data_IF_663981882695
#
_entry.id   IF_663981882695
#
_cell.length_a   1.000
_cell.length_b   1.000
_cell.length_c   1.000
_cell.angle_alpha   90.00
_cell.angle_beta   90.00
_cell.angle_gamma   90.00
#
_symmetry.space_group_name_H-M   'P 1'
#
loop_
_entity.id
_entity.type
_entity.pdbx_description
1 polymer ?
#
# COMPACT_ATOMS: atom_id res chain seq x y z
N UNK A 1 17.88 -8.68 32.10
CA UNK A 1 16.61 -7.30 31.35
C UNK A 1 15.46 -8.84 30.89
N UNK A 2 14.44 -9.01 31.33
CA UNK A 2 13.33 -10.16 31.08
C UNK A 2 12.89 -9.48 29.57
N UNK A 3 13.44 -10.32 28.46
CA UNK A 3 12.71 -9.78 26.87
C UNK A 3 11.38 -9.65 26.65
N UNK A 4 10.65 -10.17 28.15
CA UNK A 4 8.45 -9.70 28.07
C UNK A 4 8.45 -8.47 28.12
N UNK A 5 8.91 -7.64 28.62
CA UNK A 5 8.80 -6.18 28.47
C UNK A 5 8.76 -5.51 27.06
N UNK A 6 9.41 -5.63 25.86
CA UNK A 6 9.75 -5.22 24.79
C UNK A 6 8.92 -5.54 23.85
N UNK A 7 8.22 -6.70 23.91
CA UNK A 7 7.14 -7.54 23.13
C UNK A 7 5.81 -6.92 23.16
N UNK A 8 5.27 -6.30 24.49
CA UNK A 8 3.78 -5.74 24.25
C UNK A 8 4.07 -4.25 23.59
N UNK A 9 5.43 -3.86 23.83
CA UNK A 9 5.58 -2.82 22.63
C UNK A 9 5.17 -2.08 21.44
N UNK A 10 5.85 -3.30 20.62
CA UNK A 10 5.55 -3.28 19.21
C UNK A 10 3.99 -3.87 19.23
N UNK A 11 3.59 -4.91 19.96
CA UNK A 11 2.33 -5.24 19.87
C UNK A 11 0.89 -3.93 20.09
N UNK A 12 1.07 -2.85 20.53
CA UNK A 12 0.37 -2.04 20.88
C UNK A 12 0.30 -1.30 19.71
N UNK A 13 1.63 -0.62 19.20
CA UNK A 13 1.94 0.24 18.30
C UNK A 13 1.18 -0.47 16.90
N UNK A 14 2.10 -1.93 16.81
CA UNK A 14 0.90 -2.05 15.35
C UNK A 14 -0.20 -2.60 15.59
N UNK A 15 -1.11 -2.84 16.35
CA UNK A 15 -2.56 -3.06 16.68
C UNK A 15 -3.14 -1.68 16.58
N UNK A 16 -2.67 -0.72 16.82
CA UNK A 16 -3.03 0.63 16.85
C UNK A 16 -3.06 1.24 15.01
N UNK A 17 -2.23 1.12 14.64
CA UNK A 17 -2.04 1.28 13.31
C UNK A 17 -2.44 0.31 12.53
N UNK A 18 -2.65 -0.73 12.47
CA UNK A 18 -3.02 -1.62 11.92
C UNK A 18 -5.11 -2.08 11.87
N UNK A 19 -5.48 -1.58 12.79
CA UNK A 19 -7.19 -1.80 13.14
C UNK A 19 -7.47 -0.09 13.36
N UNK A 20 -6.92 0.58 13.39
CA UNK A 20 -7.49 2.27 13.87
C UNK A 20 -6.70 2.88 11.98
N UNK A 21 -6.69 2.38 10.97
CA UNK A 21 -6.33 3.19 9.97
C UNK A 21 -7.54 4.46 9.97
N UNK A 22 -7.13 5.26 9.80
CA UNK A 22 -8.36 6.17 9.26
C UNK A 22 -9.15 5.83 7.85
N UNK A 23 -10.11 5.79 7.98
CA UNK A 23 -11.14 5.82 6.62
C UNK A 23 -10.79 7.09 6.24
N UNK A 24 -10.66 7.17 5.12
CA UNK A 24 -10.61 8.46 3.93
C UNK A 24 -8.97 9.01 4.04
N UNK A 25 -8.04 9.10 2.86
CA UNK A 25 -7.40 9.87 2.76
C UNK A 25 -7.31 11.54 2.68
N UNK A 26 -6.63 11.19 3.73
CA UNK A 26 -6.02 12.47 4.18
C UNK A 26 -4.74 12.99 4.14
N UNK A 27 -4.17 13.52 2.68
CA UNK A 27 -2.74 14.65 3.01
C UNK A 27 -2.57 15.41 4.17
N UNK A 28 -2.02 15.18 5.71
CA UNK A 28 -2.11 16.25 6.25
C UNK A 28 -0.32 16.41 6.32
N UNK A 29 -0.19 17.62 6.55
CA UNK A 29 1.20 17.80 5.90
C UNK A 29 2.38 17.11 6.95
N UNK A 30 3.50 17.25 6.47
CA UNK A 30 4.69 16.80 7.05
C UNK A 30 4.54 17.36 8.64
N UNK A 31 4.69 16.17 9.79
CA UNK A 31 5.06 16.16 11.06
C UNK A 31 6.51 16.85 10.98
N UNK A 32 6.90 17.80 11.73
CA UNK A 32 8.15 18.32 12.26
C UNK A 32 9.32 17.04 12.70
N UNK A 33 10.64 16.49 12.72
CA UNK A 33 11.15 15.77 13.48
C UNK A 33 10.97 15.54 14.80
N UNK A 34 11.00 16.99 15.38
CA UNK A 34 10.66 17.33 16.52
C UNK A 34 9.21 16.30 17.50
N UNK A 35 8.42 16.22 16.26
CA UNK A 35 6.77 16.42 16.70
C UNK A 35 6.84 14.44 16.69
N UNK A 36 7.10 14.28 15.56
CA UNK A 36 7.49 12.89 15.65
C UNK A 36 8.27 12.07 17.28
N UNK A 37 9.27 12.70 16.85
CA UNK A 37 10.35 12.59 18.62
C UNK A 37 9.19 12.63 19.64
N UNK A 38 8.64 13.61 19.67
CA UNK A 38 7.65 14.20 21.19
C UNK A 38 6.69 12.50 21.16
N UNK A 39 5.90 12.57 19.99
CA UNK A 39 4.75 11.56 20.05
C UNK A 39 5.66 10.44 19.99
N UNK A 40 6.53 9.96 19.90
CA UNK A 40 7.38 8.41 19.97
C UNK A 40 7.85 8.32 21.23
N UNK A 41 8.39 9.44 21.61
CA UNK A 41 8.61 9.30 23.58
C UNK A 41 7.32 9.66 24.27
N UNK A 42 6.62 9.99 24.01
CA UNK A 42 5.06 10.54 24.78
C UNK A 42 4.47 8.71 24.76
N UNK A 43 4.76 8.06 23.91
CA UNK A 43 4.23 6.95 23.95
C UNK A 43 4.87 5.58 24.55
N UNK A 44 6.25 6.14 24.67
CA UNK A 44 6.93 5.64 25.36
C UNK A 44 7.10 5.73 27.02
N UNK A 45 6.41 6.69 27.50
CA UNK A 45 6.68 7.05 28.67
C UNK A 45 5.58 6.83 29.56
N UNK A 46 4.26 7.17 28.40
CA UNK A 46 2.45 6.65 28.63
C UNK A 46 2.65 5.07 29.39
N UNK A 47 3.64 4.04 28.62
CA UNK A 47 3.41 2.64 28.49
C UNK A 47 4.03 2.58 30.21
N UNK A 48 4.70 3.35 31.00
CA UNK A 48 5.11 2.96 32.16
C UNK A 48 6.56 2.15 32.50
N UNK A 49 7.33 1.92 31.66
CA UNK A 49 8.31 1.34 31.68
C UNK A 49 9.49 2.96 32.10
N UNK A 50 9.49 2.75 33.73
CA UNK A 50 9.95 4.04 34.19
C UNK A 50 11.70 4.08 34.51
N UNK A 51 12.06 3.81 33.26
CA UNK A 51 13.75 3.94 32.91
C UNK A 51 13.87 5.10 32.14
N UNK A 52 14.51 5.37 33.32
CA UNK A 52 15.48 6.58 32.42
C UNK A 52 16.67 6.78 31.42
N UNK A 53 16.58 6.17 30.33
CA UNK A 53 17.52 5.97 29.12
C UNK A 53 18.32 7.05 29.02
N UNK A 54 18.07 8.31 29.46
CA UNK A 54 19.50 9.44 29.48
C UNK A 54 20.82 8.81 30.31
N UNK A 55 20.15 7.91 31.38
CA UNK A 55 21.42 7.42 32.43
C UNK A 55 22.05 6.34 31.87
N UNK A 56 22.07 5.59 30.20
CA UNK A 56 22.31 4.54 29.80
C UNK A 56 23.64 5.63 28.70
N UNK A 57 24.97 4.41 28.68
CA UNK A 57 25.90 5.14 28.23
C UNK A 57 25.93 4.87 26.53
N UNK A 58 26.34 5.47 25.33
CA UNK A 58 26.13 4.94 24.32
C UNK A 58 26.39 3.50 23.81
N UNK A 59 27.81 3.12 24.32
CA UNK A 59 27.91 1.80 24.17
C UNK A 59 26.53 0.85 24.51
N UNK A 60 26.51 0.66 25.79
CA UNK A 60 25.66 0.24 26.29
C UNK A 60 24.54 -0.07 25.73
N UNK A 61 23.61 1.00 25.17
CA UNK A 61 22.57 1.14 24.78
C UNK A 61 22.94 0.52 22.80
N UNK A 62 23.82 0.38 22.08
CA UNK A 62 24.37 0.08 21.16
C UNK A 62 24.33 -2.06 21.02
N UNK A 63 24.73 -1.87 22.20
CA UNK A 63 25.09 -3.57 22.94
C UNK A 63 23.61 -3.97 22.82
N UNK A 64 22.59 -3.51 23.66
CA UNK A 64 21.28 -4.11 23.73
C UNK A 64 20.74 -3.86 22.69
N UNK A 65 20.26 -3.02 21.76
CA UNK A 65 19.94 -3.05 20.55
C UNK A 65 20.34 -3.95 19.73
N UNK A 66 21.58 -4.31 19.64
CA UNK A 66 22.40 -5.27 18.63
C UNK A 66 22.05 -6.83 19.51
N UNK A 67 21.92 -6.96 20.68
CA UNK A 67 21.43 -7.79 21.19
C UNK A 67 20.13 -8.67 20.61
N UNK A 68 18.91 -7.34 20.60
CA UNK A 68 17.23 -7.79 21.01
C UNK A 68 17.56 -7.92 19.18
N UNK A 69 18.28 -7.08 18.24
CA UNK A 69 18.39 -7.76 16.54
C UNK A 69 18.51 -9.41 16.18
N UNK A 70 19.70 -9.55 17.16
CA UNK A 70 20.50 -11.22 16.78
C UNK A 70 18.83 -12.24 17.67
N UNK A 71 18.32 -11.32 18.50
CA UNK A 71 17.24 -12.12 19.33
C UNK A 71 16.37 -12.45 18.33
N UNK A 72 15.70 -11.09 17.51
CA UNK A 72 14.61 -11.86 16.60
C UNK A 72 15.18 -12.34 15.19
N UNK A 73 15.82 -11.76 14.66
CA UNK A 73 16.37 -13.19 13.77
C UNK A 73 16.15 -14.89 14.30
N UNK A 74 15.47 -15.45 15.38
CA UNK A 74 15.05 -16.17 15.77
C UNK A 74 13.47 -16.20 15.78
N UNK A 75 13.09 -17.00 14.66
CA UNK A 75 11.37 -17.37 14.42
C UNK A 75 10.61 -17.64 15.53
N UNK A 76 11.49 -18.45 16.49
CA UNK A 76 10.80 -19.03 17.78
C UNK A 76 10.28 -17.28 18.49
N UNK A 77 11.03 -16.90 18.35
CA UNK A 77 11.03 -15.46 18.98
C UNK A 77 10.06 -14.81 18.21
N UNK A 78 10.23 -14.31 17.51
CA UNK A 78 9.15 -13.85 16.08
C UNK A 78 7.59 -14.25 16.32
N UNK A 79 7.38 -15.82 16.57
CA UNK A 79 6.51 -16.67 17.04
C UNK A 79 5.69 -15.64 18.21
N UNK A 80 6.27 -16.03 19.08
CA UNK A 80 6.11 -15.28 20.55
C UNK A 80 6.04 -13.77 20.64
N UNK A 81 6.32 -12.81 20.05
CA UNK A 81 6.20 -11.61 19.72
C UNK A 81 5.10 -11.82 19.27
N UNK A 82 4.42 -12.49 18.15
CA UNK A 82 2.92 -12.17 17.34
C UNK A 82 1.90 -13.00 18.58
N UNK A 83 2.52 -14.45 19.09
CA UNK A 83 1.58 -14.40 19.85
C UNK A 83 0.88 -13.39 21.43
N UNK A 84 1.53 -12.79 21.81
CA UNK A 84 1.91 -11.83 22.77
C UNK A 84 0.83 -10.51 21.85
N UNK A 85 1.30 -9.77 20.84
CA UNK A 85 0.28 -9.13 20.23
C UNK A 85 -0.98 -9.57 19.73
N UNK A 86 -1.14 -10.83 19.53
CA UNK A 86 -2.77 -11.57 19.28
C UNK A 86 -3.72 -11.66 20.74
N UNK A 87 -2.77 -11.77 21.79
CA UNK A 87 -3.53 -11.80 23.40
C UNK A 87 -4.10 -10.06 23.44
N UNK A 88 -3.27 -9.50 23.08
CA UNK A 88 -3.25 -7.86 23.53
C UNK A 88 -4.42 -7.69 21.99
N UNK A 89 -4.45 -7.73 21.49
CA UNK A 89 -5.78 -7.22 20.29
C UNK A 89 -6.99 -8.12 20.87
N UNK A 90 -6.73 -9.42 21.18
CA UNK A 90 -8.12 -9.48 21.84
C UNK A 90 -8.88 -8.88 22.95
N UNK A 91 -7.89 -9.11 23.68
CA UNK A 91 -8.09 -8.55 25.29
C UNK A 91 -8.77 -6.67 25.43
N UNK A 92 -7.76 -5.90 24.06
CA UNK A 92 -8.89 -4.58 23.95
C UNK A 92 -9.35 -4.40 22.79
N UNK A 93 -10.48 -5.54 22.71
CA UNK A 93 -11.61 -5.47 21.64
C UNK A 93 -11.34 -5.31 20.38
N UNK A 94 -10.29 -5.04 20.02
CA UNK A 94 -9.83 -4.60 18.33
C UNK A 94 -10.30 -5.11 17.49
N UNK A 95 -10.47 -6.47 17.57
CA UNK A 95 -10.99 -7.40 16.44
C UNK A 95 -11.81 -8.34 17.05
N UNK A 96 -11.83 -9.36 15.99
CA UNK A 96 -12.32 -10.85 16.52
C UNK A 96 -11.40 -11.57 16.66
N UNK A 97 -11.08 -12.97 17.41
CA UNK A 97 -9.89 -13.63 17.93
C UNK A 97 -9.53 -14.14 16.41
N UNK A 98 -10.02 -14.33 15.49
CA UNK A 98 -9.70 -15.16 14.51
C UNK A 98 -8.90 -14.11 13.81
N UNK A 99 -9.42 -13.22 13.27
CA UNK A 99 -8.92 -12.14 12.57
C UNK A 99 -7.62 -10.84 13.28
N UNK A 100 -7.88 -11.09 14.75
CA UNK A 100 -6.47 -11.02 15.47
C UNK A 100 -5.16 -11.82 15.25
N UNK A 101 -5.65 -12.96 14.97
CA UNK A 101 -4.54 -13.83 14.92
C UNK A 101 -3.91 -14.20 13.33
N UNK A 102 -4.83 -14.21 12.58
CA UNK A 102 -4.23 -14.13 11.34
C UNK A 102 -3.75 -13.07 10.60
N UNK A 103 -4.32 -11.80 11.20
CA UNK A 103 -3.38 -10.45 10.59
C UNK A 103 -2.01 -10.33 11.31
N UNK A 104 -2.27 -10.75 11.86
CA UNK A 104 -0.62 -10.78 13.01
C UNK A 104 0.37 -11.63 12.52
N UNK A 105 -0.04 -12.83 12.74
CA UNK A 105 0.12 -13.79 11.70
C UNK A 105 0.93 -13.57 10.01
N UNK A 106 0.52 -12.69 9.35
CA UNK A 106 0.50 -12.40 7.84
C UNK A 106 1.38 -11.35 8.50
N UNK A 107 1.22 -10.22 8.63
CA UNK A 107 2.39 -9.33 8.80
C UNK A 107 3.72 -9.67 9.67
N UNK A 108 3.35 -10.39 10.34
CA UNK A 108 4.76 -10.70 10.91
C UNK A 108 6.10 -10.40 10.58
N UNK A 109 6.28 -11.49 9.66
CA UNK A 109 7.61 -11.59 9.01
C UNK A 109 7.96 -10.00 8.73
N UNK A 110 7.30 -9.37 8.10
CA UNK A 110 7.46 -8.01 7.18
C UNK A 110 7.37 -6.92 8.19
N UNK A 111 6.69 -6.87 9.06
CA UNK A 111 6.62 -5.59 10.14
C UNK A 111 7.62 -5.91 11.37
N UNK A 112 8.17 -6.72 11.26
CA UNK A 112 9.21 -7.36 12.36
C UNK A 112 10.51 -6.72 11.74
N UNK A 113 10.89 -7.35 10.50
CA UNK A 113 12.06 -7.04 9.95
C UNK A 113 11.99 -5.64 9.49
N UNK A 114 10.82 -4.79 8.77
CA UNK A 114 10.70 -3.65 8.86
C UNK A 114 11.30 -3.21 10.15
N UNK A 115 10.93 -3.58 11.29
CA UNK A 115 11.04 -2.26 12.19
C UNK A 115 12.64 -2.25 12.57
N UNK A 116 13.43 -3.61 12.61
CA UNK A 116 14.81 -4.20 13.06
C UNK A 116 15.80 -3.53 12.35
N UNK A 117 15.17 -2.84 10.79
CA UNK A 117 15.83 -2.21 10.18
C UNK A 117 15.84 -0.71 10.73
N UNK A 118 14.41 -0.19 11.10
CA UNK A 118 14.54 1.21 11.51
C UNK A 118 14.74 1.55 12.79
N UNK A 119 13.34 1.96 13.62
CA UNK A 119 13.43 2.33 14.56
C UNK A 119 14.13 1.17 15.70
N UNK A 120 13.93 -0.05 15.60
CA UNK A 120 15.11 -0.61 16.42
C UNK A 120 16.62 -1.02 16.28
N UNK A 121 17.14 -0.56 14.98
CA UNK A 121 18.07 -0.36 14.72
C UNK A 121 19.29 0.36 15.63
N UNK A 122 20.25 -0.24 16.07
CA UNK A 122 21.17 0.12 17.14
C UNK A 122 21.77 1.85 16.91
N UNK A 123 21.71 2.67 15.60
CA UNK A 123 22.46 3.82 15.32
C UNK A 123 20.59 4.55 15.87
N UNK A 124 19.50 4.55 14.69
CA UNK A 124 18.24 4.88 15.45
C UNK A 124 17.98 5.14 16.63
N UNK A 125 17.72 3.65 17.35
CA UNK A 125 17.55 3.52 18.49
C UNK A 125 18.16 4.64 19.71
N UNK A 126 19.29 4.33 19.94
CA UNK A 126 20.26 4.77 20.32
C UNK A 126 20.38 6.13 20.15
N UNK A 127 20.33 6.80 19.02
CA UNK A 127 20.14 8.36 19.12
C UNK A 127 18.64 8.59 19.69
N UNK A 128 17.81 8.37 19.33
CA UNK A 128 16.51 8.72 20.08
C UNK A 128 16.36 8.47 21.69
N UNK A 129 16.86 7.62 22.33
CA UNK A 129 16.49 7.19 23.99
C UNK A 129 18.04 8.05 24.58
N UNK A 130 19.27 7.52 23.89
CA UNK A 130 20.55 8.31 24.74
C UNK A 130 20.38 9.37 23.91
N UNK A 131 20.61 9.86 22.45
CA UNK A 131 20.63 11.56 22.23
C UNK A 131 21.52 11.19 20.80
N UNK A 132 21.64 12.41 19.96
CA UNK A 132 22.46 12.61 19.02
C UNK A 132 23.82 12.60 19.07
N UNK A 133 24.47 12.77 19.87
CA UNK A 133 25.81 12.16 20.20
C UNK A 133 25.98 10.35 20.03
N UNK A 134 25.26 9.56 19.99
CA UNK A 134 25.06 8.48 19.70
C UNK A 134 24.79 7.72 18.64
N UNK A 135 23.89 8.26 17.35
CA UNK A 135 23.50 8.01 16.32
C UNK A 135 22.81 8.98 15.08
N UNK A 136 22.37 8.50 14.37
CA UNK A 136 21.50 9.42 13.73
C UNK A 136 20.15 8.72 13.63
N UNK A 137 19.01 9.73 13.91
CA UNK A 137 17.60 9.39 13.65
C UNK A 137 17.24 10.09 13.06
N UNK A 138 17.22 9.41 11.51
CA UNK A 138 16.41 9.98 10.18
C UNK A 138 15.21 9.13 9.86
N UNK A 139 14.43 8.40 10.65
CA UNK A 139 12.81 7.87 10.23
C UNK A 139 12.17 9.09 9.88
N UNK A 140 11.69 8.94 8.84
CA UNK A 140 10.45 9.75 7.99
C UNK A 140 11.09 11.33 8.14
N UNK A 141 12.28 11.59 7.79
CA UNK A 141 13.56 12.64 7.53
C UNK A 141 12.60 13.72 6.56
N UNK A 142 12.80 15.07 6.26
CA UNK A 142 12.49 15.36 5.48
C UNK A 142 13.54 15.38 4.39
N UNK A 143 13.29 15.39 3.06
CA UNK A 143 14.19 15.00 1.69
C UNK A 143 13.08 16.04 0.91
N UNK A 144 14.12 16.32 0.13
CA UNK A 144 13.50 16.93 -1.40
C UNK A 144 14.15 16.14 -2.36
N UNK A 145 13.22 17.18 -3.61
CA UNK A 145 13.59 16.33 -5.24
C UNK A 145 14.37 17.76 -6.04
N UNK A 146 15.90 17.03 -6.79
CA UNK A 146 16.31 18.43 -7.32
C UNK A 146 15.47 18.75 -8.86
N UNK A 147 14.80 19.80 -9.21
CA UNK A 147 14.43 20.30 -10.61
C UNK A 147 15.69 20.41 -11.42
N UNK A 148 15.42 20.30 -12.73
CA UNK A 148 16.20 20.97 -13.66
C UNK A 148 16.44 21.82 -13.63
N UNK A 149 17.64 22.73 -14.02
CA UNK A 149 18.05 24.11 -14.15
C UNK A 149 17.46 24.63 -15.42
N UNK A 150 16.54 23.81 -16.11
CA UNK A 150 15.88 24.68 -17.35
C UNK A 150 15.06 25.70 -16.24
N UNK A 151 14.87 26.82 -17.02
CA UNK A 151 13.80 28.09 -15.98
C UNK A 151 12.25 27.40 -16.50
N UNK A 152 11.34 27.47 -15.80
CA UNK A 152 10.33 27.39 -15.79
C UNK A 152 9.62 28.17 -16.85
N UNK A 153 8.79 27.44 -17.67
CA UNK A 153 7.97 28.31 -18.75
C UNK A 153 6.94 29.01 -18.66
N UNK A 154 6.77 30.55 -18.98
CA UNK A 154 5.77 31.20 -18.41
C UNK A 154 4.27 30.68 -18.36
N UNK A 155 3.35 30.53 -17.82
CA UNK A 155 2.49 30.13 -17.38
C UNK A 155 1.43 30.26 -18.64
N UNK A 156 0.70 29.42 -19.27
CA UNK A 156 0.31 29.85 -20.50
C UNK A 156 -1.17 28.34 -20.21
N UNK A 157 -2.38 29.53 -19.57
CA UNK A 157 -3.87 28.58 -19.56
C UNK A 157 -3.90 27.63 -20.86
N UNK A 158 -4.39 26.50 -20.18
CA UNK A 158 -5.38 25.71 -21.91
C UNK A 158 -5.85 26.69 -22.74
N UNK A 159 -6.22 26.99 -23.81
CA UNK A 159 -6.83 27.68 -24.35
C UNK A 159 -8.48 26.38 -24.60
N UNK A 160 -9.57 27.15 -24.66
CA UNK A 160 -10.79 26.00 -24.34
C UNK A 160 -10.62 25.82 -26.38
N UNK A 161 -10.50 24.37 -26.56
CA UNK A 161 -10.74 24.03 -27.86
C UNK A 161 -11.89 24.37 -28.82
N UNK A 162 -11.62 24.83 -30.06
CA UNK A 162 -12.32 25.69 -31.30
C UNK A 162 -13.86 24.76 -31.25
N UNK A 163 -14.64 24.86 -31.32
CA UNK A 163 -16.39 23.99 -31.68
C UNK A 163 -15.76 23.49 -33.35
N UNK A 164 -15.88 22.28 -32.82
CA UNK A 164 -15.94 20.61 -33.79
C UNK A 164 -14.86 20.16 -33.56
N UNK A 165 -13.96 20.58 -32.22
CA UNK A 165 -12.46 19.98 -32.00
C UNK A 165 -12.72 18.28 -31.92
N UNK A 166 -11.98 17.77 -32.01
CA UNK A 166 -12.19 16.02 -31.74
C UNK A 166 -11.77 15.79 -30.45
N UNK A 167 -12.86 15.03 -30.05
CA UNK A 167 -12.78 14.65 -28.27
C UNK A 167 -12.75 13.57 -28.27
N UNK A 168 -11.85 13.19 -26.81
CA UNK A 168 -11.64 11.84 -26.81
C UNK A 168 -12.43 11.26 -25.87
N UNK A 169 -13.11 10.24 -25.53
CA UNK A 169 -13.71 9.38 -24.58
C UNK A 169 -12.86 8.35 -23.72
N UNK A 170 -12.96 8.68 -22.54
CA UNK A 170 -11.31 7.80 -21.37
C UNK A 170 -12.70 7.20 -20.46
N UNK A 171 -12.26 6.00 -20.41
CA UNK A 171 -12.99 5.28 -19.34
C UNK A 171 -12.09 5.71 -18.21
N UNK A 172 -12.52 4.95 -16.93
CA UNK A 172 -11.70 5.33 -15.75
C UNK A 172 -12.49 4.34 -14.73
N UNK A 173 -11.85 3.45 -14.51
CA UNK A 173 -11.84 1.91 -13.47
C UNK A 173 -11.08 2.04 -12.41
N UNK A 174 -11.45 1.94 -10.71
CA UNK A 174 -10.59 2.30 -10.20
C UNK A 174 -11.44 1.05 -8.31
N UNK A 175 -10.73 0.79 -7.95
CA UNK A 175 -11.53 0.04 -6.69
C UNK A 175 -12.40 -1.07 -7.03
N UNK A 176 -12.23 -1.88 -7.80
CA UNK A 176 -13.28 -2.81 -8.39
C UNK A 176 -13.42 -3.48 -6.97
N UNK A 177 -12.44 -3.90 -6.49
CA UNK A 177 -12.63 -4.94 -5.16
C UNK A 177 -13.56 -6.54 -4.84
N UNK A 178 -13.20 -7.04 -5.96
CA UNK A 178 -13.95 -8.35 -6.10
C UNK A 178 -13.79 -9.16 -5.07
N UNK A 179 -14.54 -9.47 -4.43
CA UNK A 179 -14.48 -10.64 -3.37
C UNK A 179 -15.25 -12.16 -3.64
N UNK A 180 -14.12 -12.94 -4.47
CA UNK A 180 -14.08 -14.21 -4.69
C UNK A 180 -15.23 -14.87 -3.73
N UNK A 181 -15.03 -14.81 -2.52
CA UNK A 181 -16.07 -15.61 -1.49
C UNK A 181 -17.24 -14.48 -1.16
N UNK A 182 -17.57 -13.76 -1.60
CA UNK A 182 -19.34 -13.00 -1.64
C UNK A 182 -20.22 -13.79 -2.03
N UNK A 183 -21.07 -14.25 -0.99
CA UNK A 183 -22.09 -15.25 -0.96
C UNK A 183 -23.29 -14.31 -0.54
N UNK A 184 -24.80 -14.27 -1.66
CA UNK A 184 -26.08 -13.69 -1.34
C UNK A 184 -26.49 -14.97 -0.60
N UNK A 185 -27.50 -13.67 0.60
CA UNK A 185 -28.23 -14.55 1.19
C UNK A 185 -27.16 -14.71 2.70
N UNK A 186 -26.04 -14.35 2.72
CA UNK A 186 -25.21 -14.13 3.83
C UNK A 186 -25.08 -13.04 5.02
N UNK A 187 -24.72 -13.14 6.45
CA UNK A 187 -25.12 -11.82 6.80
C UNK A 187 -24.44 -10.80 6.12
N UNK A 188 -24.60 -9.47 6.32
CA UNK A 188 -23.95 -8.44 6.02
C UNK A 188 -23.65 -7.54 7.17
N UNK A 189 -24.25 -7.95 8.45
CA UNK A 189 -23.41 -7.20 9.72
C UNK A 189 -23.09 -8.34 10.42
N UNK A 190 -21.84 -8.61 9.74
CA UNK A 190 -21.08 -9.39 10.32
C UNK A 190 -20.02 -8.75 11.82
N UNK A 191 -19.52 -9.63 12.75
CA UNK A 191 -18.19 -8.74 13.64
C UNK A 191 -16.75 -8.48 13.00
N UNK A 192 -16.63 -9.30 11.74
CA UNK A 192 -15.52 -9.19 10.98
C UNK A 192 -15.62 -7.76 10.50
N UNK A 193 -14.41 -7.32 9.45
CA UNK A 193 -14.21 -5.92 9.03
C UNK A 193 -14.83 -6.34 7.42
N UNK A 194 -14.94 -7.58 6.60
CA UNK A 194 -15.49 -7.64 5.49
C UNK A 194 -16.65 -8.85 5.69
N UNK A 195 -17.93 -8.60 5.78
CA UNK A 195 -19.03 -9.39 5.78
C UNK A 195 -19.11 -9.59 3.84
N UNK A 196 -20.62 -10.71 4.14
CA UNK A 196 -21.42 -10.92 3.39
C UNK A 196 -20.65 -12.17 2.69
N UNK A 197 -20.02 -12.88 3.38
CA UNK A 197 -18.77 -14.04 2.84
C UNK A 197 -19.59 -15.14 3.29
N UNK A 198 -19.42 -16.79 3.21
CA UNK A 198 -19.65 -17.80 3.18
C UNK A 198 -19.30 -18.11 5.02
N UNK A 199 -18.11 -17.30 5.45
CA UNK A 199 -17.81 -17.27 6.84
C UNK A 199 -18.82 -15.85 7.71
N UNK A 200 -19.41 -15.02 7.46
CA UNK A 200 -20.23 -14.33 7.62
C UNK A 200 -21.62 -15.29 8.64
N UNK A 201 -22.12 -16.20 7.61
CA UNK A 201 -22.77 -16.95 8.84
C UNK A 201 -24.57 -16.84 7.70
N UNK A 202 -25.11 -17.61 8.19
CA UNK A 202 -26.54 -17.27 6.96
C UNK A 202 -28.35 -17.13 8.41
N UNK A 203 -28.09 -15.98 8.91
CA UNK A 203 -28.65 -15.36 9.73
C UNK A 203 -30.77 -15.48 9.20
N UNK A 204 -31.46 -15.74 10.11
CA UNK A 204 -32.95 -16.18 9.77
C UNK A 204 -33.65 -14.98 9.04
N UNK A 205 -33.58 -13.89 10.09
CA UNK A 205 -34.49 -12.99 9.85
C UNK A 205 -33.56 -11.93 8.70
N UNK A 206 -34.65 -11.11 8.12
CA UNK A 206 -34.14 -9.94 7.48
C UNK A 206 -33.88 -8.79 8.97
N UNK A 207 -33.31 -7.57 8.22
CA UNK A 207 -32.70 -6.79 6.52
C UNK A 207 -31.76 -7.17 6.72
N UNK A 208 -30.35 -8.07 7.21
CA UNK A 208 -29.11 -8.18 7.38
C UNK A 208 -28.75 -9.25 6.21
N UNK A 209 -29.50 -9.39 4.92
CA UNK A 209 -28.99 -10.40 4.16
C UNK A 209 -28.17 -9.55 3.06
N UNK A 210 -27.05 -10.67 3.06
CA UNK A 210 -26.20 -10.04 1.32
C UNK A 210 -27.22 -9.81 0.56
N UNK A 211 -27.79 -9.11 -0.74
CA UNK A 211 -27.65 -8.86 -1.99
C UNK A 211 -27.32 -9.63 -2.84
N UNK A 212 -27.86 -10.02 -4.03
CA UNK A 212 -27.49 -10.74 -5.23
C UNK A 212 -26.21 -9.80 -5.74
N UNK A 213 -26.39 -8.57 -5.96
CA UNK A 213 -25.72 -7.54 -6.76
C UNK A 213 -24.72 -6.80 -5.91
N UNK A 214 -24.25 -7.56 -4.84
CA UNK A 214 -23.77 -5.86 -3.65
C UNK A 214 -24.92 -5.89 -2.61
N UNK A 215 -24.31 -5.13 -1.19
CA UNK A 215 -25.18 -4.92 0.08
C UNK A 215 -24.73 -3.86 0.30
N UNK A 216 -25.58 -2.59 0.94
CA UNK A 216 -24.97 -1.31 1.55
C UNK A 216 -24.24 -1.95 2.71
N UNK A 217 -22.86 -2.51 3.10
CA UNK A 217 -22.58 -2.76 4.21
C UNK A 217 -21.08 -2.72 4.12
N UNK A 218 -20.33 -3.34 5.07
CA UNK A 218 -18.81 -3.62 5.17
C UNK A 218 -18.80 -5.04 4.73
N UNK A 219 -18.91 -4.77 3.12
CA UNK A 219 -19.42 -6.10 1.97
C UNK A 219 -18.44 -5.10 0.52
N UNK A 220 -17.88 -6.46 0.05
CA UNK A 220 -16.88 -5.96 -1.52
C UNK A 220 -18.19 -6.83 -2.83
N UNK A 221 -17.99 -6.59 -3.76
CA UNK A 221 -18.29 -6.92 -4.58
C UNK A 221 -18.24 -8.46 -5.09
N UNK A 222 -19.75 -9.19 -5.21
CA UNK A 222 -19.27 -10.68 -6.28
C UNK A 222 -18.69 -10.62 -7.79
N UNK A 223 -18.42 -11.37 -7.95
CA UNK A 223 -17.62 -11.42 -9.45
C UNK A 223 -18.81 -11.01 -10.59
N UNK A 224 -20.11 -11.44 -10.58
CA UNK A 224 -21.11 -11.10 -12.11
C UNK A 224 -21.48 -9.66 -11.22
N UNK A 225 -21.19 -8.94 -10.52
CA UNK A 225 -21.50 -7.08 -10.40
C UNK A 225 -19.82 -6.65 -11.24
N UNK A 226 -19.05 -7.40 -11.16
CA UNK A 226 -17.81 -7.02 -11.57
C UNK A 226 -17.96 -7.38 -13.65
N UNK A 227 -18.30 -8.02 -13.78
CA UNK A 227 -18.30 -8.25 -15.08
C UNK A 227 -19.82 -7.60 -15.31
N UNK A 228 -20.84 -7.64 -14.61
CA UNK A 228 -21.70 -6.58 -15.86
C UNK A 228 -21.65 -5.03 -15.18
N UNK A 229 -21.04 -5.02 -14.51
CA UNK A 229 -20.06 -3.06 -14.85
C UNK A 229 -19.44 -3.16 -16.39
N UNK A 230 -18.27 -3.82 -16.39
CA UNK A 230 -17.62 -4.26 -17.62
C UNK A 230 -18.53 -4.74 -18.77
N UNK A 231 -19.13 -5.24 -18.90
CA UNK A 231 -20.47 -5.40 -20.40
C UNK A 231 -20.81 -3.99 -20.48
N UNK A 232 -21.78 -3.24 -19.35
CA UNK A 232 -21.99 -2.24 -19.30
C UNK A 232 -21.01 -0.98 -20.29
N UNK A 233 -20.00 -1.04 -19.45
CA UNK A 233 -18.57 -0.16 -20.19
C UNK A 233 -18.29 -0.60 -21.51
N UNK A 234 -18.14 -1.34 -21.86
CA UNK A 234 -17.90 -2.19 -23.16
C UNK A 234 -19.03 -1.28 -24.18
N UNK A 235 -20.02 -1.48 -23.74
CA UNK A 235 -21.73 -1.14 -24.35
C UNK A 235 -21.83 0.28 -24.82
N UNK A 236 -21.03 1.16 -23.95
CA UNK A 236 -21.36 2.88 -23.86
C UNK A 236 -19.96 2.90 -24.34
N UNK A 237 -19.62 2.36 -24.73
CA UNK A 237 -18.09 2.88 -25.82
C UNK A 237 -18.66 3.36 -26.75
N UNK A 238 -17.42 3.73 -28.36
CA UNK A 238 -16.47 3.18 -27.69
C UNK A 238 -15.60 4.45 -26.81
N UNK A 239 -14.45 3.43 -26.01
CA UNK A 239 -13.43 4.77 -25.68
C UNK A 239 -12.07 4.76 -26.39
N UNK A 240 -11.41 5.51 -26.37
CA UNK A 240 -10.20 5.87 -27.01
C UNK A 240 -9.25 5.13 -25.79
N UNK A 241 -9.31 4.96 -24.89
CA UNK A 241 -8.53 4.23 -23.69
C UNK A 241 -9.16 4.21 -22.66
N UNK A 242 -8.62 3.40 -21.94
CA UNK A 242 -8.34 3.39 -20.13
C UNK A 242 -7.63 3.30 -19.18
N UNK A 243 -8.00 4.32 -18.34
CA UNK A 243 -7.03 3.94 -17.14
C UNK A 243 -7.91 3.20 -16.46
N UNK A 244 -7.09 2.66 -15.36
CA UNK A 244 -7.39 1.60 -14.16
C UNK A 244 -6.31 1.81 -13.38
N UNK A 245 -7.07 2.03 -11.99
CA UNK A 245 -6.38 2.35 -10.69
C UNK A 245 -6.14 1.65 -9.95
N UNK A 246 -6.10 0.28 -10.03
CA UNK A 246 -5.63 -0.90 -9.20
C UNK A 246 -7.03 -1.12 -8.15
N UNK A 247 -6.62 -1.38 -7.34
CA UNK A 247 -7.07 -1.99 -5.97
C UNK A 247 -8.92 -3.29 -6.59
N UNK A 248 -8.03 -4.46 -6.74
CA UNK A 248 -8.55 -5.56 -6.99
C UNK A 248 -9.06 -6.57 -6.29
N UNK A 249 -7.87 -6.92 -5.14
CA UNK A 249 -8.70 -7.92 -4.09
C UNK A 249 -9.49 -6.98 -3.68
N UNK A 250 -10.49 -8.12 -2.97
CA UNK A 250 -10.96 -7.68 -1.54
C UNK A 250 -10.74 -7.39 0.07
N UNK A 251 -11.15 -6.50 0.54
CA UNK A 251 -10.92 -6.21 1.75
C UNK A 251 -10.47 -7.25 3.46
N UNK A 252 -10.75 -8.98 2.60
CA UNK A 252 -10.28 -9.72 3.50
C UNK A 252 -8.99 -10.13 3.81
N UNK A 253 -8.30 -8.66 4.06
CA UNK A 253 -6.81 -8.49 4.43
C UNK A 253 -6.16 -9.34 5.36
N UNK A 254 -6.71 -9.88 6.16
CA UNK A 254 -6.41 -11.06 7.31
C UNK A 254 -5.83 -12.38 7.03
N UNK A 255 -6.74 -12.60 5.48
CA UNK A 255 -7.11 -14.00 5.14
C UNK A 255 -6.68 -13.53 3.57
N UNK A 256 -5.27 -13.05 3.32
CA UNK A 256 -4.86 -13.34 1.68
C UNK A 256 -3.67 -14.14 1.79
N UNK A 257 -3.53 -14.92 0.43
CA UNK A 257 -2.26 -15.24 0.61
C UNK A 257 -1.80 -14.43 -1.36
N UNK A 258 -0.69 -15.40 -1.70
CA UNK A 258 0.06 -14.23 -2.84
C UNK A 258 -0.25 -14.83 -3.67
N UNK A 259 -0.80 -16.55 -4.02
CA UNK A 259 -1.67 -17.29 -5.05
C UNK A 259 -2.97 -16.39 -5.14
N UNK A 260 -3.65 -16.26 -3.99
CA UNK A 260 -4.29 -15.39 -4.30
C UNK A 260 -4.64 -14.37 -5.06
N UNK A 261 -3.69 -13.21 -4.68
CA UNK A 261 -3.38 -12.58 -5.10
C UNK A 261 -3.19 -12.11 -6.63
N UNK A 262 -2.26 -13.20 -7.03
CA UNK A 262 -2.25 -12.90 -8.76
C UNK A 262 -2.84 -13.73 -9.52
N UNK A 263 -3.87 -14.46 -8.92
CA UNK A 263 -5.27 -14.96 -9.35
C UNK A 263 -6.40 -14.00 -10.02
N UNK A 264 -6.33 -13.51 -8.73
CA UNK A 264 -7.36 -12.23 -8.93
C UNK A 264 -6.80 -11.42 -9.60
N UNK A 265 -5.70 -10.60 -9.52
CA UNK A 265 -4.98 -9.92 -11.03
C UNK A 265 -5.57 -10.54 -11.75
N UNK A 266 -5.11 -11.94 -12.42
CA UNK A 266 -5.29 -12.85 -13.72
C UNK A 266 -6.53 -12.66 -13.95
N UNK A 267 -7.34 -13.09 -13.16
CA UNK A 267 -8.96 -13.02 -13.42
C UNK A 267 -9.60 -11.95 -13.89
N UNK A 268 -9.36 -10.73 -13.36
CA UNK A 268 -9.94 -9.41 -13.97
C UNK A 268 -9.03 -8.57 -14.84
N UNK A 269 -7.82 -8.70 -15.02
CA UNK A 269 -7.06 -8.18 -16.49
C UNK A 269 -7.63 -8.90 -17.17
N UNK A 270 -7.93 -10.33 -17.37
CA UNK A 270 -8.81 -10.90 -18.58
C UNK A 270 -10.20 -11.02 -18.52
N UNK A 271 -10.66 -10.24 -17.25
CA UNK A 271 -11.81 -9.96 -17.74
C UNK A 271 -12.45 -8.65 -18.48
N UNK A 272 -11.25 -7.62 -17.92
CA UNK A 272 -11.07 -6.39 -18.75
C UNK A 272 -11.11 -6.57 -19.91
N UNK A 273 -9.69 -7.19 -20.71
CA UNK A 273 -9.54 -7.16 -21.65
C UNK A 273 -10.24 -8.70 -22.62
N UNK A 274 -11.38 -9.28 -21.95
CA UNK A 274 -12.32 -9.70 -22.79
C UNK A 274 -13.68 -8.77 -23.00
N UNK A 275 -14.07 -7.97 -22.08
CA UNK A 275 -14.82 -7.07 -22.66
C UNK A 275 -14.88 -5.77 -23.15
N UNK A 276 -13.66 -5.06 -23.09
CA UNK A 276 -13.38 -3.69 -23.62
C UNK A 276 -12.70 -4.36 -24.90
N UNK A 277 -12.14 -5.66 -25.55
CA UNK A 277 -11.84 -5.90 -26.66
C UNK A 277 -10.05 -5.87 -26.23
N UNK A 278 -9.34 -6.21 -27.54
CA UNK A 278 -8.45 -6.13 -28.09
C UNK A 278 -7.55 -4.43 -28.59
N UNK A 279 -8.74 -3.77 -29.41
CA UNK A 279 -8.49 -2.62 -29.43
C UNK A 279 -8.49 -1.46 -28.43
N UNK A 280 -8.65 -1.52 -27.15
CA UNK A 280 -8.25 -0.36 -26.44
C UNK A 280 -7.40 -1.02 -25.82
N UNK A 281 -6.52 0.34 -25.22
CA UNK A 281 -5.35 0.48 -24.45
C UNK A 281 -5.79 0.60 -23.13
N UNK A 282 -5.43 0.02 -22.19
CA UNK A 282 -5.50 -0.29 -20.73
C UNK A 282 -4.62 0.70 -19.86
N UNK A 283 -4.43 1.22 -19.36
CA UNK A 283 -3.22 2.05 -18.96
C UNK A 283 -3.76 1.93 -17.18
N UNK A 284 -3.26 0.44 -16.50
CA UNK A 284 -3.39 0.26 -14.97
C UNK A 284 -2.18 1.20 -14.06
N UNK A 285 -2.30 1.36 -13.48
CA UNK A 285 -1.84 1.36 -12.07
C UNK A 285 -2.12 0.53 -10.55
N UNK A 286 -1.11 0.44 -10.16
CA UNK A 286 -0.80 -0.29 -8.82
C UNK A 286 -1.69 0.51 -7.31
N UNK A 287 -2.49 -0.03 -6.72
CA UNK A 287 -3.13 0.19 -6.01
C UNK A 287 -2.91 -0.34 -4.86
N UNK A 288 -3.25 -0.46 -3.36
CA UNK A 288 -2.65 -0.86 -1.87
C UNK A 288 -3.28 -1.83 -1.92
N UNK A 289 -4.31 -2.42 -1.99
CA UNK A 289 -4.65 -3.79 -2.16
C UNK A 289 -3.98 -5.23 -2.77
N UNK A 290 -3.61 -4.63 -3.52
CA UNK A 290 -2.32 -6.01 -4.39
C UNK A 290 -1.90 -6.52 -4.40
N UNK A 291 -1.17 -6.27 -3.16
CA UNK A 291 -0.06 -6.96 -2.26
C UNK A 291 -0.76 -7.39 -1.09
N UNK A 292 0.08 -8.73 -0.75
CA UNK A 292 -0.23 -9.31 0.62
C UNK A 292 1.27 -9.26 1.36
N UNK A 293 1.41 -8.93 2.50
CA UNK A 293 -0.18 -8.07 3.70
C UNK A 293 -0.06 -7.02 2.36
N UNK A 294 -1.47 -6.29 2.99
CA UNK A 294 -1.90 -4.95 2.60
C UNK A 294 -0.99 -4.13 2.87
N UNK A 295 -1.08 -3.22 1.59
CA UNK A 295 -0.20 -1.84 2.06
C UNK A 295 1.55 -2.31 2.04
N UNK A 296 2.07 -3.73 2.02
CA UNK A 296 3.22 -3.99 1.81
C UNK A 296 3.69 -3.90 0.48
N UNK A 297 3.94 -2.48 0.06
CA UNK A 297 5.32 -2.39 -0.82
C UNK A 297 6.93 -2.28 -0.51
N UNK A 298 7.51 -3.29 -0.35
CA UNK A 298 9.23 -2.85 -0.25
C UNK A 298 9.44 -2.23 -1.34
N UNK A 299 10.30 -1.14 -1.10
CA UNK A 299 11.11 -0.65 -2.11
C UNK A 299 11.99 -1.15 -2.65
N UNK A 300 12.84 -0.90 -3.86
CA UNK A 300 14.26 -1.82 -4.82
C UNK A 300 14.95 -2.03 -4.07
N UNK A 301 15.44 -1.50 -2.60
CA UNK A 301 16.48 -1.85 -1.77
C UNK A 301 16.14 -3.41 -1.12
N UNK A 302 14.72 -4.09 -1.16
CA UNK A 302 14.84 -5.15 -0.40
C UNK A 302 14.46 -6.00 -2.11
N UNK A 303 15.45 -7.35 -1.58
CA UNK A 303 15.40 -8.12 -2.53
C UNK A 303 14.64 -9.41 -2.26
N UNK A 304 15.09 -10.58 -3.03
CA UNK A 304 14.59 -11.75 -2.80
C UNK A 304 12.92 -12.02 -2.58
N UNK A 305 12.55 -13.13 -2.14
CA UNK A 305 11.21 -13.42 -1.47
C UNK A 305 10.64 -12.27 -0.69
N UNK A 306 11.15 -11.26 -0.08
CA UNK A 306 10.61 -10.42 0.52
C UNK A 306 10.01 -9.50 -0.22
N UNK A 307 10.83 -9.10 -1.75
CA UNK A 307 10.51 -7.84 -2.23
C UNK A 307 9.37 -8.17 -3.02
N UNK A 308 8.51 -7.26 -3.71
CA UNK A 308 7.23 -6.98 -4.86
C UNK A 308 7.43 -7.41 -5.94
N UNK A 309 8.62 -8.33 -6.36
CA UNK A 309 9.04 -8.80 -7.51
C UNK A 309 7.76 -9.86 -8.18
N UNK A 310 7.15 -10.78 -7.25
CA UNK A 310 6.68 -11.67 -7.29
C UNK A 310 5.09 -10.91 -7.93
N UNK A 311 4.91 -9.83 -7.61
CA UNK A 311 3.88 -9.26 -7.96
C UNK A 311 3.46 -8.26 -9.57
N UNK A 312 5.07 -6.98 -9.30
CA UNK A 312 5.40 -6.31 -10.63
C UNK A 312 5.24 -7.63 -11.61
N UNK A 313 5.98 -8.53 -11.52
CA UNK A 313 6.61 -10.04 -12.58
C UNK A 313 5.29 -10.02 -13.67
N UNK A 314 4.02 -10.49 -12.31
CA UNK A 314 3.21 -10.97 -12.82
C UNK A 314 2.12 -9.65 -13.49
N UNK A 315 2.20 -8.57 -12.87
CA UNK A 315 1.91 -7.52 -13.53
C UNK A 315 2.18 -6.87 -15.17
N UNK A 316 3.28 -7.40 -15.42
CA UNK A 316 4.05 -7.06 -16.49
C UNK A 316 3.79 -7.82 -17.24
N UNK A 317 3.47 -9.25 -17.12
CA UNK A 317 2.88 -10.57 -17.91
C UNK A 317 1.34 -10.24 -18.03
N UNK A 318 0.30 -9.93 -17.42
CA UNK A 318 -0.95 -9.91 -17.52
C UNK A 318 -1.38 -8.69 -18.32
N UNK A 319 -0.62 -7.55 -18.18
CA UNK A 319 -0.65 -6.34 -18.87
C UNK A 319 0.57 -6.17 -20.06
N UNK A 320 1.03 -7.20 -20.66
CA UNK A 320 1.84 -7.13 -21.66
C UNK A 320 1.31 -6.74 -22.56
N UNK A 321 0.18 -6.93 -23.08
CA UNK A 321 -0.69 -6.67 -24.40
C UNK A 321 -0.94 -5.26 -24.36
N UNK A 322 -1.16 -4.27 -23.18
CA UNK A 322 -1.09 -2.84 -23.33
C UNK A 322 -0.05 -1.65 -23.21
N UNK A 323 0.99 -2.55 -22.64
CA UNK A 323 2.28 -1.83 -22.33
C UNK A 323 3.61 -2.04 -23.13
N UNK A 324 4.02 -0.97 -24.02
CA UNK A 324 5.66 -0.91 -24.53
C UNK A 324 6.29 -1.74 -23.71
N UNK A 325 7.50 -2.73 -24.19
CA UNK A 325 8.35 -3.16 -23.74
C UNK A 325 9.18 -2.20 -21.89
N UNK A 326 9.17 -1.17 -23.07
CA UNK A 326 10.49 -0.20 -21.90
C UNK A 326 9.43 0.13 -20.25
N UNK A 327 8.02 0.38 -20.58
CA UNK A 327 7.04 0.54 -19.64
C UNK A 327 7.10 -1.09 -18.81
N UNK A 328 6.93 -1.73 -19.23
CA UNK A 328 7.10 -3.28 -18.41
C UNK A 328 8.20 -3.37 -17.76
N UNK A 329 9.51 -2.82 -18.41
CA UNK A 329 10.86 -2.76 -17.24
C UNK A 329 10.53 -1.96 -15.97
N UNK A 330 10.10 -0.48 -16.23
CA UNK A 330 9.87 -0.03 -15.14
C UNK A 330 8.88 -0.60 -14.36
N UNK A 331 8.10 -1.20 -14.70
CA UNK A 331 6.54 -1.89 -14.03
C UNK A 331 7.27 -2.72 -13.50
N UNK A 332 8.22 -3.53 -13.43
CA UNK A 332 8.96 -4.76 -12.88
C UNK A 332 9.61 -4.17 -12.03
N UNK A 333 10.63 -3.30 -11.75
CA UNK A 333 11.22 -2.38 -11.11
C UNK A 333 10.59 -1.96 -9.98
N UNK A 334 9.28 -1.40 -10.06
CA UNK A 334 9.21 -0.34 -9.13
C UNK A 334 7.36 -0.59 -8.85
N UNK A 335 6.49 -1.49 -9.84
CA UNK A 335 5.18 -1.01 -10.40
C UNK A 335 4.86 0.49 -10.78
N UNK A 336 5.55 1.12 -11.14
CA UNK A 336 5.76 2.58 -12.35
C UNK A 336 5.90 2.35 -13.70
N UNK A 337 5.52 3.04 -14.42
CA UNK A 337 5.55 3.10 -15.83
C UNK A 337 5.35 4.62 -16.52
N UNK A 338 5.87 5.12 -18.03
CA UNK A 338 5.03 6.02 -18.75
C UNK A 338 5.18 5.25 -19.86
N UNK A 339 3.86 5.92 -20.83
CA UNK A 339 3.67 5.07 -22.00
C UNK A 339 3.16 6.32 -22.82
N UNK A 340 3.42 6.61 -24.68
CA UNK A 340 2.61 7.17 -25.39
C UNK A 340 1.47 6.52 -25.29
N UNK A 341 0.39 7.89 -25.63
CA UNK A 341 -1.13 7.41 -25.59
C UNK A 341 -1.18 7.69 -27.21
N UNK A 342 -0.85 8.76 -27.74
CA UNK A 342 -1.07 9.75 -29.10
C UNK A 342 0.04 10.63 -29.48
N UNK A 343 0.43 11.10 -30.26
CA UNK A 343 1.07 11.90 -31.11
C UNK A 343 1.14 13.04 -29.91
N UNK A 344 1.87 13.51 -29.03
CA UNK A 344 1.71 14.46 -28.26
C UNK A 344 0.72 14.53 -27.13
N UNK A 345 0.56 13.44 -26.66
CA UNK A 345 -0.19 12.87 -25.09
C UNK A 345 0.77 11.23 -24.50
N UNK A 346 1.39 11.75 -23.98
CA UNK A 346 1.71 10.29 -22.69
C UNK A 346 0.79 9.98 -21.39
N UNK A 347 0.84 9.00 -20.85
CA UNK A 347 0.95 8.91 -19.53
C UNK A 347 1.45 8.58 -18.94
N UNK A 348 1.73 8.48 -17.49
CA UNK A 348 2.48 8.35 -16.31
C UNK A 348 1.92 7.84 -15.27
N UNK A 349 1.87 6.40 -15.15
CA UNK A 349 1.21 6.15 -14.06
C UNK A 349 2.06 5.49 -12.60
N UNK A 350 2.06 6.22 -11.54
CA UNK A 350 2.62 6.22 -10.65
C UNK A 350 2.08 4.93 -8.95
N UNK A 351 3.20 4.68 -9.04
CA UNK A 351 3.28 3.60 -7.62
C UNK A 351 3.04 4.64 -6.53
N UNK A 352 2.08 4.78 -5.91
CA UNK A 352 1.31 5.41 -4.74
C UNK A 352 1.82 5.05 -3.19
N UNK A 353 1.81 3.85 -3.61
CA UNK A 353 2.46 2.48 -1.88
C UNK A 353 3.44 3.07 -1.61
N UNK A 354 4.58 4.00 -2.30
CA UNK A 354 5.44 4.94 -1.83
C UNK A 354 5.65 5.78 -1.27
N UNK A 355 4.51 6.29 -1.34
CA UNK A 355 4.22 7.87 -0.22
C UNK A 355 2.99 7.34 0.60
N UNK A 356 2.38 5.86 0.86
CA UNK A 356 1.55 6.09 1.42
C UNK A 356 2.25 5.57 2.96
N UNK A 357 1.26 5.79 3.82
CA UNK A 357 1.62 5.86 5.24
C UNK A 357 1.43 4.75 6.24
N UNK A 358 1.00 3.66 5.32
CA UNK A 358 0.23 2.47 5.42
C UNK A 358 1.44 1.25 5.09
N UNK A 359 2.39 1.53 4.11
CA UNK A 359 3.51 1.21 3.95
C UNK A 359 5.29 1.08 4.87
N UNK A 360 5.07 0.11 5.39
CA UNK A 360 6.07 -0.08 6.82
C UNK A 360 7.37 -0.23 6.19
N UNK A 361 7.76 -0.65 5.37
CA UNK A 361 9.34 -0.15 4.68
C UNK A 361 9.34 1.00 4.75
N UNK A 362 9.02 1.81 4.16
CA UNK A 362 9.19 3.52 4.63
C UNK A 362 9.59 3.96 5.78
N UNK A 363 9.36 3.24 7.06
CA UNK A 363 10.60 3.09 8.16
C UNK A 363 11.60 2.98 8.05
N UNK A 364 12.40 2.09 6.76
CA UNK A 364 13.44 1.78 6.66
C UNK A 364 14.60 2.83 5.84
N UNK A 365 13.66 3.30 4.90
CA UNK A 365 14.08 4.32 4.02
C UNK A 365 12.58 5.05 3.28
N UNK A 366 12.12 6.44 3.87
CA UNK A 366 11.75 7.05 2.79
C UNK A 366 11.97 7.97 1.93
N UNK A 367 12.75 8.30 1.74
CA UNK A 367 13.44 9.44 0.68
C UNK A 367 13.34 9.10 -0.66
N UNK A 368 12.32 9.14 -1.65
CA UNK A 368 12.45 9.22 -2.98
C UNK A 368 12.50 7.36 -3.17
N UNK A 369 11.68 6.72 -2.21
CA UNK A 369 11.82 5.15 -2.62
C UNK A 369 11.61 4.98 -4.08
N UNK A 370 12.24 4.05 -4.38
CA UNK A 370 12.33 4.04 -5.60
C UNK A 370 13.32 4.58 -6.84
N UNK A 371 13.55 5.75 -6.30
CA UNK A 371 13.42 6.90 -7.06
C UNK A 371 12.22 7.48 -7.99
N UNK A 372 11.13 7.28 -7.73
CA UNK A 372 9.95 7.28 -8.54
C UNK A 372 9.81 8.95 -8.95
N UNK A 373 9.92 9.75 -7.70
CA UNK A 373 9.85 11.65 -7.97
C UNK A 373 10.96 11.67 -8.90
N UNK A 374 12.39 11.50 -8.55
CA UNK A 374 13.03 12.18 -9.32
C UNK A 374 12.94 11.32 -10.63
N UNK A 375 12.40 10.07 -11.02
CA UNK A 375 12.51 9.44 -12.18
C UNK A 375 11.21 10.62 -13.10
N UNK A 376 9.94 10.40 -12.28
CA UNK A 376 9.04 11.87 -12.55
C UNK A 376 9.33 12.81 -13.51
N UNK A 377 10.09 13.33 -12.84
CA UNK A 377 11.09 15.10 -12.71
C UNK A 377 11.62 14.72 -14.40
N UNK A 378 12.01 13.90 -14.57
CA UNK A 378 12.64 13.46 -15.77
C UNK A 378 12.24 13.18 -16.96
N UNK A 379 10.70 12.70 -16.38
CA UNK A 379 9.80 12.59 -17.51
C UNK A 379 9.13 13.33 -17.93
N UNK A 380 8.87 14.16 -17.23
CA UNK A 380 8.02 15.63 -16.99
C UNK A 380 8.64 16.56 -18.22
N UNK A 381 10.36 16.62 -17.51
CA UNK A 381 11.08 17.78 -17.92
C UNK A 381 11.25 17.07 -19.89
N UNK A 382 11.59 15.89 -20.17
CA UNK A 382 11.90 15.28 -21.65
C UNK A 382 10.22 15.64 -22.31
N UNK A 383 9.41 15.47 -21.59
CA UNK A 383 8.01 15.78 -22.55
C UNK A 383 7.90 17.07 -22.63
N UNK A 384 8.43 18.56 -21.36
CA UNK A 384 8.31 19.78 -22.44
C UNK A 384 9.13 19.89 -22.93
N UNK A 385 10.43 19.24 -23.11
CA UNK A 385 11.48 19.79 -23.78
C UNK A 385 10.78 19.48 -25.62
N UNK A 386 9.92 18.39 -25.38
CA UNK A 386 8.95 18.42 -27.31
C UNK A 386 7.94 18.76 -27.32
N UNK A 387 7.62 19.66 -26.36
CA UNK A 387 6.04 20.14 -26.42
C UNK A 387 4.99 19.07 -25.92
N UNK A 388 5.40 17.55 -25.45
CA UNK A 388 4.25 16.68 -25.04
C UNK A 388 3.43 17.09 -23.65
N UNK A 389 2.20 16.87 -23.89
CA UNK A 389 1.49 17.00 -22.65
C UNK A 389 1.10 15.83 -21.99
N UNK A 390 0.94 15.70 -20.51
CA UNK A 390 1.53 14.16 -19.72
C UNK A 390 -0.10 14.43 -18.71
N UNK A 391 -0.45 13.05 -18.87
CA UNK A 391 -1.64 12.58 -17.71
C UNK A 391 -1.23 11.75 -16.43
N UNK A 392 -1.24 12.56 -15.11
CA UNK A 392 -0.97 11.08 -14.26
C UNK A 392 -1.93 10.62 -14.14
N UNK A 393 -1.86 8.89 -13.62
CA UNK A 393 -2.45 7.98 -13.36
C UNK A 393 -1.99 7.62 -12.34
N UNK A 394 -3.03 7.32 -11.30
CA UNK A 394 -2.68 6.68 -9.76
C UNK A 394 -4.00 6.58 -9.16
N UNK A 395 -3.71 5.56 -8.02
CA UNK A 395 -4.91 5.54 -7.38
C UNK A 395 -5.17 6.57 -6.11
N UNK A 396 -5.61 7.33 -5.55
CA UNK A 396 -5.81 8.58 -4.90
C UNK A 396 -5.70 8.34 -3.40
#
# INVERSE_FOLDING_TARGET
>A
MKLHALLPFLGLMTCTLLLRGPSLGSGHPVQSLEQTRIRFLEQVDRLGLGFNWRNLTCPACKVVFTLLDIALLSNANEERVAHVVSEACVRLHLSDKLVCREIIELFRDDFIRALQQSFLWPTEACALLVGPSCGTFDIYAPWNITLPKVPKPPVTPPSPPKPGSPQSRVLFLTDIHWDKEYQAGSAADCKEPLCCRNSSGFPRKRPSLAGHWGTYSNCDLPFHTVESLLENAARAGPWDWVYWTGDIPAHNVWSQTRNQQLTELTVISKLVRKHLGPNVTVYPAVGNHESTPVNIFPPPFVHGNRSSAWLYDKMAEEWASWLPEQAQKTLRYGGFYTAAIQPGLRVVSLNMNFCARENFWLMVNSTDPANQLQWLVQVLQASEDIGEKVGLVNLV
#
